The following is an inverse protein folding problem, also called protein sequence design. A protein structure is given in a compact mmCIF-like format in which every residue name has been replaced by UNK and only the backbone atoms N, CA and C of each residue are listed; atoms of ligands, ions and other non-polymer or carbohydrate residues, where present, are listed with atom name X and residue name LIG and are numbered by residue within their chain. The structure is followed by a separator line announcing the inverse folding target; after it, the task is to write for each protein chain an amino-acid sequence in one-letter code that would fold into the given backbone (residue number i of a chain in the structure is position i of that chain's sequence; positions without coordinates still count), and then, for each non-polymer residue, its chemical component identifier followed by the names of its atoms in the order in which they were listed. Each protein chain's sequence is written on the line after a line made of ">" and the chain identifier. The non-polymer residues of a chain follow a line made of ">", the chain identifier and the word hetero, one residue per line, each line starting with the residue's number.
data_IF_211376013949
#
_entry.id   IF_211376013949
#
_cell.length_a   1.000
_cell.length_b   1.000
_cell.length_c   1.000
_cell.angle_alpha   90.00
_cell.angle_beta   90.00
_cell.angle_gamma   90.00
#
_symmetry.space_group_name_H-M   'P 1'
#
loop_
_entity.id
_entity.type
_entity.pdbx_description
1 polymer ?
#
# COMPACT_ATOMS: atom_id res chain seq x y z
N UNK A 1 29.30 19.63 -11.98
CA UNK A 1 29.27 18.81 -12.75
C UNK A 1 28.08 17.59 -12.28
N UNK A 2 28.68 16.98 -10.95
CA UNK A 2 28.05 15.83 -10.48
C UNK A 2 26.98 16.32 -9.67
N UNK A 3 27.30 17.29 -8.88
CA UNK A 3 26.06 18.17 -8.35
C UNK A 3 25.04 18.55 -9.18
N UNK A 4 25.30 19.28 -10.13
CA UNK A 4 24.32 20.04 -11.13
C UNK A 4 23.60 18.70 -11.81
N UNK A 5 24.20 17.39 -12.11
CA UNK A 5 23.24 16.80 -12.68
C UNK A 5 22.53 15.76 -11.17
N UNK A 6 22.69 15.61 -10.17
CA UNK A 6 22.24 15.43 -9.13
C UNK A 6 20.39 16.29 -8.61
N UNK A 7 21.13 17.55 -9.08
CA UNK A 7 19.35 18.18 -8.29
C UNK A 7 18.84 19.01 -9.59
N UNK A 8 19.16 18.29 -10.97
CA UNK A 8 18.04 17.98 -12.30
C UNK A 8 17.44 16.71 -12.03
N UNK A 9 18.06 15.42 -11.77
CA UNK A 9 17.35 14.29 -11.12
C UNK A 9 16.40 14.53 -10.00
N UNK A 10 16.80 15.00 -9.23
CA UNK A 10 15.88 15.91 -8.45
C UNK A 10 14.34 16.12 -8.39
N UNK A 11 14.71 17.39 -9.47
CA UNK A 11 13.65 18.32 -10.42
C UNK A 11 12.93 17.67 -11.52
N UNK A 12 13.55 16.14 -11.88
CA UNK A 12 13.07 15.62 -13.21
C UNK A 12 11.48 15.05 -12.92
N UNK A 13 10.46 15.59 -13.54
CA UNK A 13 9.00 15.04 -13.86
C UNK A 13 8.77 13.58 -13.52
N UNK A 14 7.93 12.99 -12.49
CA UNK A 14 7.75 11.73 -12.38
C UNK A 14 6.61 11.65 -13.30
N UNK A 15 6.59 10.39 -13.89
CA UNK A 15 5.97 9.45 -14.46
C UNK A 15 5.42 8.49 -13.85
N UNK A 16 4.11 8.44 -13.45
CA UNK A 16 3.17 7.05 -12.79
C UNK A 16 3.08 6.09 -13.75
N UNK A 17 2.78 4.48 -13.56
CA UNK A 17 2.42 3.83 -14.26
C UNK A 17 0.64 3.47 -13.74
N UNK A 18 0.49 3.53 -12.46
CA UNK A 18 -0.52 3.38 -11.62
C UNK A 18 -1.37 4.74 -11.57
N UNK A 19 -2.36 5.35 -12.81
CA UNK A 19 -2.96 6.68 -12.51
C UNK A 19 -3.48 6.54 -10.77
N UNK A 20 -4.19 5.72 -10.27
CA UNK A 20 -4.78 5.59 -9.12
C UNK A 20 -3.44 5.98 -8.04
N UNK A 21 -2.38 5.33 -8.17
CA UNK A 21 -1.63 5.52 -7.75
C UNK A 21 -0.92 7.37 -7.23
N UNK A 22 -0.83 7.88 -8.77
CA UNK A 22 -0.69 9.32 -8.78
C UNK A 22 -1.68 9.87 -8.46
N UNK A 23 -2.87 9.78 -8.68
CA UNK A 23 -3.75 10.90 -8.22
C UNK A 23 -4.18 11.17 -6.10
N UNK A 24 -3.84 9.42 -5.83
CA UNK A 24 -3.59 9.54 -4.11
C UNK A 24 -1.98 10.58 -3.90
N UNK A 25 -1.23 10.50 -4.12
CA UNK A 25 -0.35 11.10 -4.24
C UNK A 25 -0.39 12.75 -3.90
N UNK A 26 -1.24 12.85 -5.34
CA UNK A 26 -1.91 14.11 -5.62
C UNK A 26 -2.42 14.92 -4.67
N UNK A 27 -3.48 14.05 -4.01
CA UNK A 27 -4.14 14.16 -3.05
C UNK A 27 -3.34 14.22 -1.80
N UNK A 28 -2.46 13.60 -1.59
CA UNK A 28 -1.75 13.54 0.06
C UNK A 28 -0.28 14.66 0.07
N UNK A 29 -0.12 15.38 -0.94
CA UNK A 29 0.77 16.16 -1.30
C UNK A 29 -0.30 17.60 -1.74
N UNK A 30 -1.16 17.73 -1.29
CA UNK A 30 -2.30 18.67 -1.65
C UNK A 30 -2.32 19.40 -3.02
N UNK A 31 -1.62 18.43 -4.30
CA UNK A 31 -1.74 18.85 -5.87
C UNK A 31 -2.92 19.37 -6.65
N UNK A 32 -2.81 19.85 -7.73
CA UNK A 32 -3.39 20.35 -8.83
C UNK A 32 -3.39 18.74 -10.18
N UNK A 33 -4.13 18.66 -10.58
CA UNK A 33 -3.87 17.73 -11.60
C UNK A 33 -3.53 18.44 -12.80
N UNK A 34 -2.50 19.76 -12.88
CA UNK A 34 -1.78 20.16 -13.30
C UNK A 34 0.00 20.68 -13.19
N UNK A 35 -0.33 20.32 -11.49
CA UNK A 35 1.10 20.73 -11.03
C UNK A 35 2.40 19.38 -11.31
N UNK A 36 3.38 19.54 -11.54
CA UNK A 36 4.05 18.91 -11.22
C UNK A 36 4.68 17.90 -10.28
N UNK A 37 4.89 16.91 -10.57
CA UNK A 37 5.62 15.73 -9.21
C UNK A 37 6.65 15.14 -9.64
N UNK A 38 7.57 15.82 -8.89
CA UNK A 38 8.88 15.86 -9.09
C UNK A 38 9.71 14.88 -7.69
N UNK A 39 10.57 13.70 -7.93
CA UNK A 39 11.39 13.28 -6.59
C UNK A 39 11.53 13.67 -5.69
N UNK A 40 11.65 14.57 -5.14
CA UNK A 40 12.29 15.52 -4.16
C UNK A 40 10.60 15.93 -3.47
N UNK A 41 9.73 15.52 -3.83
CA UNK A 41 8.12 15.75 -3.18
C UNK A 41 7.66 14.20 -2.35
N UNK A 42 8.17 13.23 -3.66
CA UNK A 42 7.76 11.86 -3.19
C UNK A 42 8.45 11.32 -2.09
N UNK A 43 9.12 12.05 -2.06
CA UNK A 43 10.00 12.12 0.02
C UNK A 43 9.19 12.38 0.71
N UNK A 44 8.17 13.23 0.71
CA UNK A 44 7.23 14.29 1.83
C UNK A 44 5.82 13.17 1.81
N UNK A 45 5.70 11.94 1.11
CA UNK A 45 4.55 11.08 0.78
C UNK A 45 4.72 9.99 2.08
N UNK A 46 3.78 10.05 3.21
CA UNK A 46 3.84 8.91 4.17
C UNK A 46 2.48 8.09 4.57
N UNK A 47 1.50 8.56 3.73
CA UNK A 47 0.69 7.96 3.45
C UNK A 47 -0.02 7.70 2.63
N UNK A 48 -0.21 6.71 1.56
CA UNK A 48 -1.66 6.40 0.91
C UNK A 48 -2.44 5.35 1.01
N UNK A 49 -3.61 5.76 0.54
CA UNK A 49 -4.96 5.11 1.10
C UNK A 49 -6.06 4.77 -0.33
N UNK A 50 -5.72 3.52 -0.94
CA UNK A 50 -6.95 3.10 -2.09
C UNK A 50 -7.47 1.76 -1.87
N UNK A 51 -8.96 1.95 -2.06
CA UNK A 51 -9.93 1.01 -2.10
C UNK A 51 -10.78 0.96 -3.17
N UNK A 52 -10.63 -0.26 -4.09
CA UNK A 52 -10.79 -0.10 -5.11
C UNK A 52 -10.50 1.11 -5.86
N UNK A 53 -11.65 1.57 -6.33
CA UNK A 53 -11.37 3.21 -7.09
C UNK A 53 -11.07 4.39 -6.10
N UNK A 54 -11.29 4.52 -5.37
CA UNK A 54 -11.61 5.47 -4.35
C UNK A 54 -10.44 5.66 -3.16
N UNK A 55 -10.06 7.14 -2.98
CA UNK A 55 -8.99 7.33 -2.45
C UNK A 55 -9.20 7.69 -1.12
N UNK A 56 -8.73 7.27 -0.11
CA UNK A 56 -9.42 7.94 1.57
C UNK A 56 -8.44 8.45 2.35
N UNK A 57 -9.32 9.71 3.10
CA UNK A 57 -8.26 9.97 4.05
C UNK A 57 -8.29 9.36 5.44
N UNK A 58 -9.38 8.45 5.86
CA UNK A 58 -9.47 8.23 6.78
C UNK A 58 -9.03 6.34 7.34
N UNK A 59 -8.62 6.39 8.16
CA UNK A 59 -7.52 4.93 8.26
C UNK A 59 -8.70 3.49 9.12
N UNK A 60 -9.95 4.18 9.84
CA UNK A 60 -10.91 3.59 10.16
C UNK A 60 -11.40 2.39 9.15
N UNK A 61 -11.75 2.87 7.96
CA UNK A 61 -12.07 1.89 6.85
C UNK A 61 -11.10 0.61 6.42
N UNK A 62 -10.05 0.75 6.82
CA UNK A 62 -9.22 -0.96 6.55
C UNK A 62 -9.29 -2.08 7.80
N UNK A 63 -9.56 -1.94 8.93
CA UNK A 63 -9.05 -2.91 9.80
C UNK A 63 -10.61 -3.72 9.43
N UNK A 64 -11.46 -3.90 8.84
CA UNK A 64 -11.74 -5.19 8.44
C UNK A 64 -13.34 -5.42 9.07
N UNK A 65 -13.89 -5.22 9.79
CA UNK A 65 -15.13 -4.90 10.10
C UNK A 65 -16.39 -4.42 9.80
N UNK A 66 -16.71 -4.55 8.51
CA UNK A 66 -17.70 -3.89 7.61
C UNK A 66 -17.78 -2.35 7.70
N UNK A 67 -16.90 -1.59 7.96
CA UNK A 67 -17.18 -0.23 7.71
C UNK A 67 -17.99 0.55 7.37
N UNK A 68 -18.82 1.38 8.11
CA UNK A 68 -19.88 2.44 7.75
C UNK A 68 -19.31 3.46 7.22
N UNK A 69 -19.02 3.74 6.00
CA UNK A 69 -19.24 4.75 5.43
C UNK A 69 -20.22 5.35 5.34
N UNK A 70 -20.79 6.82 6.05
CA UNK A 70 -22.07 6.98 5.84
C UNK A 70 -23.48 6.09 5.91
N UNK A 71 -23.54 5.17 6.86
CA UNK A 71 -24.14 4.14 7.16
C UNK A 71 -24.85 3.16 5.66
N UNK A 72 -23.64 3.25 4.77
CA UNK A 72 -23.58 2.08 3.42
C UNK A 72 -22.77 1.15 4.10
N UNK A 73 -23.19 0.00 3.64
CA UNK A 73 -22.28 -1.46 3.60
C UNK A 73 -21.50 -0.94 2.74
N UNK A 74 -20.08 -0.97 2.84
CA UNK A 74 -18.94 -0.43 2.12
C UNK A 74 -18.29 -1.77 2.26
N UNK A 75 -18.07 -2.53 1.64
CA UNK A 75 -17.42 -3.33 1.46
C UNK A 75 -16.67 -3.00 0.58
N UNK A 76 -15.13 -2.22 1.42
CA UNK A 76 -13.76 -2.24 0.27
C UNK A 76 -14.05 -1.45 -1.02
N UNK A 77 -15.04 -0.89 -0.71
CA UNK A 77 -15.56 0.42 -2.38
C UNK A 77 -16.06 -1.17 -3.48
N UNK A 78 -17.09 -0.44 -3.89
CA UNK A 78 -18.25 -1.12 -4.47
C UNK A 78 -17.49 -1.58 -5.76
N UNK A 79 -16.40 -0.69 -6.39
CA UNK A 79 -16.13 -1.51 -7.72
C UNK A 79 -14.49 -1.75 -8.09
N UNK A 80 -13.82 -2.84 -7.67
CA UNK A 80 -12.55 -3.25 -7.67
C UNK A 80 -11.68 -2.25 -8.67
N UNK A 81 -10.48 -2.16 -8.04
CA UNK A 81 -9.32 -0.97 -8.65
C UNK A 81 -8.45 -2.11 -10.03
N UNK A 82 -7.57 -1.85 -10.28
CA UNK A 82 -7.10 -2.16 -11.20
C UNK A 82 -5.54 -1.98 -11.24
N UNK A 83 -4.79 -1.54 -9.74
CA UNK A 83 -3.53 -1.27 -9.61
C UNK A 83 -3.01 -3.01 -9.87
N UNK A 84 -1.80 -2.97 -9.88
CA UNK A 84 -1.14 -4.32 -10.48
C UNK A 84 0.28 -3.94 -9.90
N UNK A 85 0.65 -2.98 -10.21
CA UNK A 85 2.17 -2.42 -10.69
C UNK A 85 2.63 -1.70 -9.66
N UNK A 86 3.60 -2.14 -8.87
CA UNK A 86 3.67 -1.18 -7.19
C UNK A 86 5.67 -0.29 -7.33
N UNK A 87 6.03 -0.52 -8.67
CA UNK A 87 7.42 0.17 -8.72
C UNK A 87 7.11 1.16 -8.39
N UNK A 88 5.82 2.45 -8.94
CA UNK A 88 5.74 3.77 -8.38
C UNK A 88 5.84 4.07 -6.87
N UNK A 89 5.88 2.99 -5.72
CA UNK A 89 6.25 3.43 -4.61
C UNK A 89 7.32 3.63 -3.91
N UNK A 90 8.36 2.85 -4.85
CA UNK A 90 9.78 2.65 -4.79
C UNK A 90 10.78 3.95 -4.55
N UNK A 91 9.75 5.01 -4.74
CA UNK A 91 10.31 6.13 -4.53
C UNK A 91 10.08 7.27 -3.22
N UNK A 92 9.05 6.55 -2.84
CA UNK A 92 7.96 7.13 -1.97
C UNK A 92 9.33 6.29 -0.51
N UNK A 93 10.24 7.17 -0.47
CA UNK A 93 11.14 6.02 0.84
C UNK A 93 10.74 6.47 2.04
N UNK A 94 9.54 7.33 2.33
CA UNK A 94 9.42 7.89 3.74
C UNK A 94 7.73 7.42 3.81
N UNK A 95 6.98 6.19 2.88
CA UNK A 95 5.91 5.66 2.86
C UNK A 95 6.15 5.14 4.46
N UNK A 96 4.91 5.39 5.50
CA UNK A 96 4.80 4.59 6.63
C UNK A 96 3.33 3.85 6.66
N UNK A 97 2.58 4.22 5.61
CA UNK A 97 0.92 3.76 5.71
C UNK A 97 0.52 3.94 4.00
N UNK A 98 0.49 2.10 4.02
CA UNK A 98 0.09 1.99 2.59
C UNK A 98 -1.17 1.01 2.16
N UNK A 99 -2.44 1.73 1.94
CA UNK A 99 -3.66 0.59 1.80
C UNK A 99 -3.81 0.62 0.37
N UNK A 100 -3.45 -0.37 -0.16
CA UNK A 100 -4.04 -1.08 -1.57
C UNK A 100 -5.44 -1.81 -1.64
N UNK A 101 -6.30 -1.81 -1.12
CA UNK A 101 -7.52 -2.53 -0.64
C UNK A 101 -8.07 -2.72 -2.30
N UNK A 102 -9.11 -4.16 -2.35
CA UNK A 102 -9.77 -4.58 -3.74
C UNK A 102 -8.74 -3.71 -5.03
N UNK A 103 -7.99 -4.26 -4.92
CA UNK A 103 -7.06 -4.60 -6.20
C UNK A 103 -6.72 -5.53 -7.20
N UNK A 104 -5.88 -5.83 -7.60
CA UNK A 104 -5.39 -6.95 -8.59
C UNK A 104 -3.75 -7.15 -8.36
N UNK A 105 -3.14 -6.84 -7.08
CA UNK A 105 -1.80 -6.98 -6.74
C UNK A 105 -1.68 -8.25 -6.50
N UNK A 106 -0.69 -9.02 -7.07
CA UNK A 106 0.11 -10.25 -7.12
C UNK A 106 1.39 -10.35 -6.95
N UNK A 107 2.10 -9.20 -6.95
CA UNK A 107 3.77 -9.16 -6.70
C UNK A 107 3.92 -8.11 -5.64
N UNK A 108 4.31 -8.16 -4.52
CA UNK A 108 4.64 -6.76 -3.25
C UNK A 108 6.25 -7.07 -3.34
N UNK A 109 6.84 -7.69 -3.77
CA UNK A 109 8.49 -7.24 -3.72
C UNK A 109 8.55 -6.05 -3.71
N UNK A 110 8.05 -5.09 -4.77
CA UNK A 110 8.74 -3.93 -4.54
C UNK A 110 8.44 -3.23 -3.12
N UNK A 111 7.38 -3.77 -1.96
CA UNK A 111 7.93 -2.77 -0.92
C UNK A 111 8.80 -3.12 -0.08
N UNK A 112 9.63 -3.55 0.19
CA UNK A 112 10.73 -4.14 0.98
C UNK A 112 11.83 -3.10 1.39
N UNK A 113 12.25 -2.49 0.71
CA UNK A 113 13.15 -1.19 1.25
C UNK A 113 12.15 0.40 1.45
N UNK A 114 10.33 0.11 1.63
CA UNK A 114 10.16 0.84 2.41
C UNK A 114 9.85 0.47 3.67
N UNK A 115 9.70 1.95 5.20
CA UNK A 115 9.75 1.79 5.98
C UNK A 115 8.24 1.69 6.54
N UNK A 116 7.29 1.31 6.53
CA UNK A 116 5.91 0.62 6.27
C UNK A 116 6.05 -0.17 7.40
N UNK A 117 5.27 1.45 8.43
CA UNK A 117 4.59 0.59 9.75
C UNK A 117 3.02 -0.36 9.72
N UNK A 118 2.15 0.36 9.05
CA UNK A 118 0.88 0.02 8.66
C UNK A 118 0.69 -0.51 7.42
N UNK A 119 0.03 -2.01 6.86
CA UNK A 119 0.16 -2.09 5.77
C UNK A 119 -1.31 -2.85 5.38
N UNK A 120 -2.11 -2.30 4.46
CA UNK A 120 -3.34 -3.03 4.10
C UNK A 120 -3.55 -3.67 2.66
N UNK A 121 -3.63 -4.72 2.47
CA UNK A 121 -3.93 -5.30 1.22
C UNK A 121 -4.79 -6.41 0.88
N UNK A 122 -5.76 -5.91 1.86
CA UNK A 122 -7.20 -7.01 1.82
C UNK A 122 -7.72 -6.83 0.19
N UNK A 123 -7.75 -8.16 -0.34
CA UNK A 123 -9.06 -8.25 -1.71
C UNK A 123 -8.27 -8.64 -2.59
N UNK A 124 -6.73 -8.78 -2.54
CA UNK A 124 -5.98 -8.53 -3.78
C UNK A 124 -5.46 -10.36 -4.20
N UNK A 125 -4.50 -10.43 -4.94
CA UNK A 125 -4.48 -11.94 -5.66
C UNK A 125 -2.94 -12.42 -5.08
N UNK A 126 -1.99 -11.78 -3.93
CA UNK A 126 -1.17 -11.82 -3.45
C UNK A 126 -0.87 -13.86 -2.79
N UNK A 127 -0.39 -14.19 -3.13
CA UNK A 127 0.41 -15.88 -2.71
C UNK A 127 1.34 -15.46 -1.59
N UNK A 128 2.23 -14.80 -2.03
CA UNK A 128 3.86 -14.84 -1.40
C UNK A 128 3.99 -13.45 -0.38
N UNK A 129 3.73 -13.18 0.85
CA UNK A 129 4.26 -12.33 1.62
C UNK A 129 5.46 -12.34 2.36
N UNK A 130 7.14 -13.12 1.62
CA UNK A 130 8.01 -13.28 2.17
C UNK A 130 8.53 -11.87 2.46
N UNK A 131 8.35 -10.96 1.47
CA UNK A 131 8.38 -9.69 1.26
C UNK A 131 8.12 -9.10 2.81
N UNK A 132 7.02 -9.15 3.82
CA UNK A 132 6.98 -9.03 5.09
C UNK A 132 8.62 -9.12 6.30
N UNK A 133 9.17 -10.28 5.80
CA UNK A 133 10.44 -10.12 6.57
C UNK A 133 11.59 -8.97 6.58
N UNK A 134 11.18 -8.19 5.28
CA UNK A 134 11.58 -6.42 5.30
C UNK A 134 11.36 -5.86 5.88
N UNK A 135 9.78 -5.70 6.02
CA UNK A 135 9.17 -4.90 7.16
C UNK A 135 9.71 -4.54 9.02
N UNK A 136 10.35 -4.40 8.97
CA UNK A 136 11.25 -4.24 10.35
C UNK A 136 10.28 -3.42 11.19
N UNK A 137 9.53 -2.37 10.76
CA UNK A 137 9.28 -1.80 11.50
C UNK A 137 7.62 -1.68 11.46
N UNK A 138 7.20 -2.52 11.10
CA UNK A 138 5.22 -3.20 10.56
C UNK A 138 4.95 -3.55 12.01
N UNK A 139 3.72 -2.73 12.58
CA UNK A 139 3.23 -3.17 13.40
C UNK A 139 1.52 -3.68 13.04
N UNK A 140 1.04 -3.45 12.03
CA UNK A 140 -0.07 -3.26 11.97
C UNK A 140 -0.23 -4.14 10.29
N UNK A 141 -0.88 -5.28 10.26
CA UNK A 141 -0.98 -5.88 8.67
C UNK A 141 -2.63 -6.41 8.97
N UNK A 142 -3.28 -6.17 7.62
CA UNK A 142 -3.89 -6.19 7.40
C UNK A 142 -4.56 -7.04 5.74
N UNK A 143 -4.36 -8.44 5.31
CA UNK A 143 -3.97 -9.19 4.21
C UNK A 143 -5.47 -10.03 4.02
N UNK A 144 -6.37 -9.54 4.15
CA UNK A 144 -7.62 -10.12 4.20
C UNK A 144 -8.37 -10.78 2.46
N UNK A 145 -8.97 -12.21 2.74
CA UNK A 145 -9.29 -12.29 1.64
C UNK A 145 -8.49 -12.37 0.25
N UNK A 146 -7.08 -13.25 0.26
CA UNK A 146 -5.76 -12.99 -0.71
C UNK A 146 -6.05 -14.50 -0.77
N UNK A 147 -5.28 -15.37 -1.82
CA UNK A 147 -5.23 -16.52 -2.20
C UNK A 147 -3.95 -17.27 -1.62
N UNK A 148 -3.34 -16.25 -0.64
CA UNK A 148 -2.39 -17.82 0.03
C UNK A 148 -2.91 -18.86 0.79
N UNK A 149 -1.91 -19.76 0.82
CA UNK A 149 -2.36 -20.94 1.34
C UNK A 149 -1.54 -20.86 3.03
N UNK A 150 -0.54 -20.42 2.59
CA UNK A 150 0.87 -20.43 3.99
C UNK A 150 1.25 -19.05 4.12
N UNK A 151 0.99 -19.06 5.34
CA UNK A 151 1.36 -17.27 6.14
C UNK A 151 2.74 -17.68 7.60
N UNK A 152 3.11 -18.78 7.06
CA UNK A 152 4.74 -19.27 8.24
C UNK A 152 5.26 -18.33 8.61
N UNK A 153 5.50 -16.97 7.62
CA UNK A 153 6.67 -16.08 7.71
C UNK A 153 6.37 -14.83 8.36
N UNK A 154 4.37 -14.73 9.02
CA UNK A 154 4.03 -13.84 9.84
C UNK A 154 4.74 -14.55 11.25
N UNK A 155 4.81 -15.88 11.68
CA UNK A 155 5.52 -16.18 12.78
C UNK A 155 6.77 -15.82 12.90
N UNK A 156 7.86 -15.23 12.03
CA UNK A 156 8.92 -14.87 12.16
C UNK A 156 8.61 -13.32 12.26
N UNK A 157 7.71 -12.51 11.79
CA UNK A 157 7.61 -10.88 11.83
C UNK A 157 7.13 -10.70 13.38
N UNK A 158 8.21 -10.89 13.80
CA UNK A 158 7.67 -10.27 15.66
C UNK A 158 7.35 -9.20 16.05
N UNK A 159 7.46 -7.92 15.17
CA UNK A 159 6.73 -6.64 15.71
C UNK A 159 5.70 -6.11 14.90
N UNK A 160 4.60 -7.13 14.33
CA UNK A 160 2.85 -7.32 14.32
C UNK A 160 2.76 -7.05 15.43
N UNK A 161 1.85 -5.86 15.55
CA UNK A 161 0.75 -5.84 17.15
C UNK A 161 -0.46 -6.13 16.62
N UNK A 162 -1.22 -6.09 15.41
CA UNK A 162 -2.22 -6.22 14.63
C UNK A 162 -2.28 -6.90 13.34
N UNK A 163 -2.57 -7.60 13.55
CA UNK A 163 -3.03 -8.71 12.55
C UNK A 163 -4.71 -9.07 11.68
N UNK A 164 -5.08 -8.93 11.07
CA UNK A 164 -6.39 -10.06 10.43
C UNK A 164 -5.74 -10.48 8.97
N UNK A 165 -6.03 -11.60 8.94
CA UNK A 165 -5.64 -12.48 7.95
C UNK A 165 -7.56 -13.29 8.03
N UNK A 166 -8.24 -12.83 7.67
CA UNK A 166 -10.17 -13.11 7.72
C UNK A 166 -10.33 -14.03 6.46
N UNK A 167 -10.80 -14.72 5.94
CA UNK A 167 -11.19 -14.89 4.69
C UNK A 167 -10.10 -15.31 4.04
N UNK A 168 -9.32 -15.99 4.18
CA UNK A 168 -7.93 -16.59 3.76
C UNK A 168 -8.20 -18.02 3.66
N UNK A 169 -8.13 -18.58 2.97
CA UNK A 169 -7.94 -20.07 2.64
C UNK A 169 -6.47 -21.11 3.64
N UNK A 170 -6.36 -20.44 4.59
CA UNK A 170 -4.92 -21.47 5.17
C UNK A 170 -5.56 -22.85 5.78
N UNK A 171 -4.26 -23.38 5.20
CA UNK A 171 -4.80 -25.05 5.95
C UNK A 171 -3.79 -25.20 6.98
N UNK A 172 -2.69 -24.22 7.42
CA UNK A 172 -2.53 -24.13 8.52
C UNK A 172 -2.15 -23.32 9.03
N UNK A 173 -2.30 -22.82 10.25
CA UNK A 173 -1.85 -21.61 11.14
C UNK A 173 -0.78 -21.76 12.19
N UNK A 174 0.35 -22.58 12.11
CA UNK A 174 1.45 -22.53 13.16
C UNK A 174 2.37 -21.47 12.87
N UNK A 175 2.40 -20.67 12.99
CA UNK A 175 3.14 -19.37 13.40
C UNK A 175 3.63 -19.30 14.61
#
# INVERSE_FOLDING_TARGET
>A
AEQSAAEEQIQAEITFREELIEEAVRKELGLSKTDKITASMLEDVRKLRIVGKEILDDEDTFWGEGHHVDGKDSSFGSVRGNITDLSDLAQMVNLEELALCNQKIEDISGLKELPLKKLYLSKNMITDFSVLLNLIDLDTLCIMENPAENLSVIGECTGILRLNIQGMNLTDIDF
#
